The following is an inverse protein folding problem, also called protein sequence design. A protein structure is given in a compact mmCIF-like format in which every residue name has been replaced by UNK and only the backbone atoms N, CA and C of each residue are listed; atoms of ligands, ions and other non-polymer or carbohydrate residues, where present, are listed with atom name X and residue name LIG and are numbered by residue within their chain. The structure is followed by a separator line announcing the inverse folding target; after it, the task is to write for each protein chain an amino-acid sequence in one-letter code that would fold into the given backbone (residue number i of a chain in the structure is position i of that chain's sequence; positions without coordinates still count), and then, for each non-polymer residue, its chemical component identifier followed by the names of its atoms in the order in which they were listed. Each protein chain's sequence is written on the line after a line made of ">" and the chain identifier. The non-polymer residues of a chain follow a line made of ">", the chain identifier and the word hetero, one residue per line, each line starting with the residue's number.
data_IF_945064866585
#
_entry.id   IF_945064866585
#
_cell.length_a   1.000
_cell.length_b   1.000
_cell.length_c   1.000
_cell.angle_alpha   90.00
_cell.angle_beta   90.00
_cell.angle_gamma   90.00
#
_symmetry.space_group_name_H-M   'P 1'
#
loop_
_entity.id
_entity.type
_entity.pdbx_description
1 polymer ?
#
# COMPACT_ATOMS: atom_id res chain seq x y z
N UNK A 1 8.62 11.22 19.02
CA UNK A 1 9.57 10.84 17.88
C UNK A 1 8.49 9.92 17.55
N UNK A 2 7.93 10.11 15.89
CA UNK A 2 7.01 9.17 15.54
C UNK A 2 7.55 7.68 15.29
N UNK A 3 7.03 6.90 15.27
CA UNK A 3 6.74 5.86 15.20
C UNK A 3 7.07 5.12 13.44
N UNK A 4 7.68 4.21 13.21
CA UNK A 4 7.60 3.80 11.85
C UNK A 4 7.72 2.33 11.53
N UNK A 5 6.52 1.48 10.82
CA UNK A 5 6.24 0.20 10.30
C UNK A 5 7.19 0.47 8.64
N UNK A 6 6.57 -1.01 8.48
CA UNK A 6 7.37 -1.33 6.90
C UNK A 6 6.23 -2.22 6.12
N UNK A 7 6.68 -2.18 4.84
CA UNK A 7 5.55 -2.94 4.19
C UNK A 7 6.09 -3.01 2.61
N UNK A 8 7.05 -4.32 2.29
CA UNK A 8 6.81 -5.09 1.27
C UNK A 8 5.40 -4.83 0.41
N UNK A 9 5.07 -4.35 -1.26
CA UNK A 9 4.22 -4.26 -1.99
C UNK A 9 4.59 -5.09 -3.38
N UNK A 10 3.75 -5.54 -3.92
CA UNK A 10 3.84 -6.19 -5.38
C UNK A 10 2.72 -5.97 -6.18
N UNK A 11 3.22 -5.04 -6.99
CA UNK A 11 2.09 -4.86 -7.99
C UNK A 11 2.76 -5.47 -9.63
N UNK A 12 1.69 -5.42 -9.97
CA UNK A 12 1.72 -6.38 -11.72
C UNK A 12 0.89 -5.05 -12.04
N UNK A 13 1.42 -4.00 -13.59
CA UNK A 13 1.18 -3.51 -13.80
C UNK A 13 1.36 -4.22 -15.44
N UNK A 14 0.37 -3.34 -16.57
CA UNK A 14 0.83 -2.86 -18.01
C UNK A 14 1.94 -1.96 -18.33
N UNK A 15 3.36 -2.24 -19.18
CA UNK A 15 4.63 -2.02 -19.33
C UNK A 15 4.25 0.03 -19.57
N UNK A 16 3.31 0.54 -19.69
CA UNK A 16 3.20 1.93 -20.33
C UNK A 16 2.40 2.38 -19.40
N UNK A 17 1.68 1.47 -18.19
CA UNK A 17 0.27 1.94 -17.36
C UNK A 17 1.30 2.99 -16.26
N UNK A 18 0.67 4.07 -15.57
CA UNK A 18 1.45 4.54 -14.65
C UNK A 18 0.75 3.82 -13.09
N UNK A 19 1.22 4.26 -11.72
CA UNK A 19 0.63 4.10 -10.83
C UNK A 19 -0.39 4.77 -10.47
N UNK A 20 -0.05 5.93 -10.72
CA UNK A 20 -1.08 7.25 -10.36
C UNK A 20 -0.38 7.74 -9.13
N UNK A 21 0.47 7.35 -8.32
CA UNK A 21 1.19 8.37 -7.12
C UNK A 21 1.53 9.49 -7.91
N UNK A 22 1.57 10.36 -7.09
CA UNK A 22 2.07 12.11 -7.00
C UNK A 22 3.39 11.43 -5.49
N UNK A 23 4.69 12.22 -6.14
CA UNK A 23 5.60 11.79 -5.02
C UNK A 23 6.59 13.54 -4.84
N UNK A 24 7.01 13.40 -3.70
CA UNK A 24 7.70 14.70 -3.51
C UNK A 24 9.40 15.14 -4.29
N UNK A 25 9.85 16.19 -4.48
CA UNK A 25 10.96 16.25 -5.24
C UNK A 25 11.68 16.25 -4.54
N UNK A 26 12.33 14.86 -3.71
CA UNK A 26 13.48 14.43 -2.96
C UNK A 26 14.97 14.61 -3.46
N UNK A 27 15.31 15.36 -4.56
CA UNK A 27 16.30 14.86 -5.22
C UNK A 27 17.73 15.39 -4.99
N UNK A 28 17.42 16.35 -3.71
CA UNK A 28 18.54 17.13 -3.06
C UNK A 28 19.11 16.78 -1.52
N UNK A 29 18.25 16.05 -0.65
CA UNK A 29 18.57 15.72 0.36
C UNK A 29 18.50 14.41 1.12
N UNK A 30 18.74 13.87 0.23
CA UNK A 30 19.02 12.11 0.96
C UNK A 30 17.85 11.90 2.12
N UNK A 31 16.65 12.24 1.62
CA UNK A 31 15.14 12.14 2.44
C UNK A 31 14.41 11.03 1.11
N UNK A 32 13.85 9.85 1.50
CA UNK A 32 13.40 9.13 0.88
C UNK A 32 12.30 9.85 0.50
N UNK A 33 11.72 9.90 -1.21
CA UNK A 33 10.46 10.34 -1.65
C UNK A 33 9.26 9.65 -0.99
N UNK A 34 8.51 11.09 -0.75
CA UNK A 34 7.00 10.60 -0.09
C UNK A 34 6.13 10.79 -1.31
N UNK A 35 5.34 9.75 -0.84
CA UNK A 35 4.00 9.80 -1.62
C UNK A 35 2.89 10.92 -1.08
N UNK A 36 2.51 12.17 -1.85
CA UNK A 36 1.57 13.31 -1.78
C UNK A 36 0.80 13.24 -2.06
N UNK A 37 0.14 12.50 -3.22
CA UNK A 37 -1.19 12.24 -3.52
C UNK A 37 -1.70 10.99 -4.05
N UNK A 38 -2.33 10.43 -4.19
CA UNK A 38 -2.74 9.26 -5.13
C UNK A 38 -4.08 9.79 -5.79
N UNK A 39 -3.80 9.40 -7.20
CA UNK A 39 -5.28 9.44 -8.19
C UNK A 39 -6.13 8.64 -8.13
N UNK A 40 -7.36 8.56 -7.67
CA UNK A 40 -8.93 8.16 -7.76
C UNK A 40 -8.91 7.12 -8.85
N UNK A 41 -9.08 5.86 -8.75
CA UNK A 41 -9.22 4.97 -9.86
C UNK A 41 -7.65 4.34 -10.04
N UNK A 42 -6.77 4.81 -9.73
CA UNK A 42 -5.57 4.17 -10.43
C UNK A 42 -5.37 2.98 -9.87
N UNK A 43 -3.90 2.90 -10.28
CA UNK A 43 -3.22 1.25 -9.80
C UNK A 43 -2.90 1.23 -8.61
N UNK A 44 -2.49 2.35 -8.07
CA UNK A 44 -1.98 2.55 -6.74
C UNK A 44 -3.53 3.29 -5.68
N UNK A 45 -4.14 3.44 -6.07
CA UNK A 45 -5.52 3.68 -5.12
C UNK A 45 -5.94 2.14 -4.95
N UNK A 46 -6.19 1.33 -6.00
CA UNK A 46 -6.95 0.22 -6.33
C UNK A 46 -6.09 -0.92 -5.43
N UNK A 47 -5.30 -0.53 -5.38
CA UNK A 47 -3.85 -1.66 -4.58
C UNK A 47 -4.02 -1.86 -2.71
N UNK A 48 -4.70 -0.77 -2.36
CA UNK A 48 -5.06 -0.88 -1.11
C UNK A 48 -3.86 -0.62 -0.20
N UNK A 49 -2.79 -0.10 -0.43
CA UNK A 49 -1.38 0.07 0.47
C UNK A 49 -1.24 0.90 0.86
N UNK A 50 -1.06 1.93 -0.23
CA UNK A 50 -0.38 3.13 -0.41
C UNK A 50 -1.32 4.55 0.24
N UNK A 51 -0.47 4.97 1.27
CA UNK A 51 -1.18 6.59 1.80
C UNK A 51 -0.78 7.66 1.19
N UNK A 52 -1.19 8.75 1.19
CA UNK A 52 -0.40 10.19 1.38
C UNK A 52 0.27 10.17 2.62
N UNK A 53 1.44 10.67 2.68
CA UNK A 53 2.80 10.91 3.35
C UNK A 53 3.55 9.63 3.64
N UNK A 54 3.30 8.48 3.32
CA UNK A 54 4.09 7.38 2.90
C UNK A 54 5.10 7.64 2.26
N UNK A 55 6.50 6.75 3.35
CA UNK A 55 7.96 7.12 2.47
C UNK A 55 8.08 6.08 1.29
N UNK A 56 8.67 5.89 0.12
CA UNK A 56 9.41 5.31 -0.76
C UNK A 56 10.30 4.64 -0.28
N UNK A 57 10.67 3.92 0.17
CA UNK A 57 12.42 3.52 0.59
C UNK A 57 12.83 2.56 -0.38
N UNK A 58 12.39 1.53 -1.05
CA UNK A 58 12.68 1.06 -2.64
C UNK A 58 11.89 0.69 -3.69
N UNK A 59 12.53 0.59 -4.39
CA UNK A 59 11.58 0.22 -5.52
C UNK A 59 12.52 -0.37 -6.77
N UNK A 60 12.10 -1.77 -7.45
CA UNK A 60 12.47 -2.57 -8.18
C UNK A 60 11.84 -2.37 -9.24
N UNK A 61 12.17 -2.73 -10.41
CA UNK A 61 11.22 -3.22 -11.39
C UNK A 61 11.64 -4.34 -12.37
N UNK A 62 11.02 -5.19 -12.56
CA UNK A 62 11.60 -6.46 -13.39
C UNK A 62 10.27 -6.45 -14.42
N UNK A 63 10.94 -6.58 -15.67
CA UNK A 63 10.38 -6.90 -17.00
C UNK A 63 9.78 -8.49 -16.94
N UNK A 64 8.63 -8.70 -16.71
CA UNK A 64 7.78 -10.04 -16.95
C UNK A 64 7.94 -10.35 -18.57
N UNK A 65 8.70 -10.69 -19.76
CA UNK A 65 9.10 -11.14 -21.12
C UNK A 65 8.51 -12.70 -20.45
N UNK A 66 7.11 -13.07 -21.35
CA UNK A 66 6.85 -14.47 -21.95
C UNK A 66 8.06 -15.02 -22.62
N UNK A 67 9.12 -15.44 -22.36
CA UNK A 67 9.60 -16.40 -23.25
C UNK A 67 8.89 -17.58 -23.66
N UNK A 68 8.48 -17.96 -24.76
CA UNK A 68 7.81 -19.03 -25.25
C UNK A 68 6.39 -18.96 -25.93
N UNK A 69 5.91 -19.36 -26.49
CA UNK A 69 5.01 -19.26 -27.63
C UNK A 69 4.01 -17.90 -27.99
N UNK A 70 3.77 -18.17 -29.88
CA UNK A 70 3.32 -17.04 -30.52
C UNK A 70 1.94 -16.92 -29.94
N UNK A 71 1.57 -15.55 -30.16
CA UNK A 71 -0.22 -15.09 -30.25
C UNK A 71 -0.56 -14.21 -29.00
N UNK A 72 -0.44 -12.59 -28.99
CA UNK A 72 -0.62 -12.01 -28.14
C UNK A 72 -0.39 -12.05 -26.43
N UNK A 73 0.53 -11.26 -26.76
CA UNK A 73 1.49 -11.20 -25.67
C UNK A 73 0.95 -9.40 -24.44
N UNK A 74 0.63 -9.92 -23.52
CA UNK A 74 0.21 -8.79 -22.63
C UNK A 74 2.49 -8.66 -21.89
N UNK A 75 2.40 -7.74 -22.55
CA UNK A 75 4.15 -6.88 -21.74
C UNK A 75 3.66 -6.37 -20.46
N UNK A 76 3.37 -7.28 -19.47
CA UNK A 76 3.74 -6.70 -17.92
C UNK A 76 5.08 -6.72 -17.43
N UNK A 77 4.83 -5.44 -16.30
CA UNK A 77 5.76 -5.86 -15.23
C UNK A 77 5.79 -5.66 -13.87
N UNK A 78 6.32 -6.03 -13.53
CA UNK A 78 6.28 -6.37 -12.31
C UNK A 78 7.40 -4.94 -11.34
N UNK A 79 6.46 -4.34 -10.65
CA UNK A 79 7.24 -3.46 -9.38
C UNK A 79 7.14 -4.06 -7.96
N UNK A 80 8.20 -4.38 -7.58
CA UNK A 80 8.27 -4.25 -5.89
C UNK A 80 8.50 -3.07 -5.28
N UNK A 81 8.51 -2.55 -3.83
CA UNK A 81 8.34 -1.39 -3.53
C UNK A 81 8.38 -2.12 -1.88
N UNK A 82 9.42 -0.92 -1.53
CA UNK A 82 9.41 -1.24 0.31
C UNK A 82 8.86 0.46 0.52
N UNK A 83 8.22 0.22 1.68
CA UNK A 83 7.05 1.84 2.32
C UNK A 83 7.72 1.51 3.59
N UNK A 84 7.72 2.74 3.90
CA UNK A 84 7.69 3.05 5.20
C UNK A 84 6.59 3.97 5.77
N UNK A 85 6.10 3.33 6.57
CA UNK A 85 5.15 4.58 7.22
C UNK A 85 4.95 4.61 8.33
N UNK A 86 3.86 6.11 9.24
CA UNK A 86 3.33 6.04 10.78
C UNK A 86 2.89 5.23 11.13
N UNK A 87 3.42 4.42 12.24
CA UNK A 87 2.74 3.40 12.97
C UNK A 87 1.28 4.19 13.26
N UNK A 88 0.13 3.24 13.30
CA UNK A 88 -0.78 3.81 14.39
C UNK A 88 -0.77 3.83 15.89
N UNK A 89 -1.83 4.72 15.48
CA UNK A 89 -1.57 5.10 17.54
C UNK A 89 -2.49 3.75 18.73
N UNK A 90 -1.35 3.51 19.61
CA UNK A 90 -1.95 2.76 20.56
C UNK A 90 -3.32 3.31 20.95
N UNK A 91 -4.28 2.17 21.07
CA UNK A 91 -5.55 2.26 21.75
C UNK A 91 -5.36 3.07 22.97
N UNK A 92 -6.41 4.24 23.69
CA UNK A 92 -6.16 4.67 25.00
C UNK A 92 -6.35 3.46 25.69
N UNK A 93 -6.02 3.85 27.32
CA UNK A 93 -5.80 2.63 28.18
C UNK A 93 -7.63 2.83 28.66
N UNK A 94 -7.89 2.16 29.06
CA UNK A 94 -9.26 1.44 29.40
C UNK A 94 -10.45 1.55 28.52
N UNK A 95 -10.20 1.34 27.22
CA UNK A 95 -10.99 1.26 25.85
C UNK A 95 -11.84 -0.26 26.33
N UNK A 96 -12.79 -0.53 25.76
CA UNK A 96 -13.84 -1.14 25.71
C UNK A 96 -13.94 -1.93 24.35
N UNK A 97 -13.71 -3.11 24.12
CA UNK A 97 -13.48 -4.09 22.94
C UNK A 97 -14.38 -3.70 22.56
N UNK A 98 -15.42 -4.49 21.78
CA UNK A 98 -16.48 -5.02 20.67
C UNK A 98 -16.24 -5.63 19.17
N UNK A 99 -16.98 -6.49 19.28
CA UNK A 99 -16.41 -7.74 18.31
C UNK A 99 -17.90 -7.64 17.22
N UNK A 100 -17.63 -7.32 15.99
CA UNK A 100 -18.32 -7.60 14.93
C UNK A 100 -17.80 -8.72 13.87
N UNK A 101 -18.65 -8.97 13.13
CA UNK A 101 -18.30 -10.25 11.98
C UNK A 101 -18.99 -9.02 10.91
N UNK A 102 -17.47 -8.93 9.84
CA UNK A 102 -18.07 -7.84 8.87
C UNK A 102 -17.65 -9.05 7.88
N UNK A 103 -18.71 -9.16 6.86
CA UNK A 103 -17.99 -10.26 5.40
C UNK A 103 -18.07 -8.82 4.03
N UNK A 104 -16.66 -8.86 3.66
CA UNK A 104 -16.34 -8.49 2.33
C UNK A 104 -16.37 -9.34 1.22
N UNK A 105 -16.76 -9.30 0.25
CA UNK A 105 -16.64 -10.26 -0.79
C UNK A 105 -14.99 -9.40 -1.57
N UNK A 106 -14.05 -10.01 -1.77
CA UNK A 106 -13.16 -9.38 -2.67
C UNK A 106 -13.50 -9.32 -3.87
N UNK A 107 -12.99 -8.07 -4.91
CA UNK A 107 -12.85 -7.95 -6.19
C UNK A 107 -11.36 -8.73 -6.26
N UNK A 108 -11.13 -7.97 -7.90
CA UNK A 108 -10.10 -7.97 -8.43
C UNK A 108 -9.07 -6.64 -8.13
N UNK A 109 -9.92 -5.76 -7.66
CA UNK A 109 -9.04 -4.34 -6.90
C UNK A 109 -9.00 -4.57 -5.71
N UNK A 110 -8.82 -5.55 -4.92
CA UNK A 110 -9.03 -5.28 -3.88
C UNK A 110 -10.26 -5.81 -2.74
N UNK A 111 -10.79 -4.95 -1.37
CA UNK A 111 -11.32 -4.79 -0.83
C UNK A 111 -11.74 -3.40 -0.30
N UNK A 112 -10.75 -3.04 -0.65
CA UNK A 112 -10.86 -1.24 -0.41
C UNK A 112 -10.24 -0.44 1.13
N UNK A 113 -9.47 -2.39 1.71
CA UNK A 113 -8.89 -1.16 3.56
C UNK A 113 -7.40 -1.15 3.11
N UNK A 114 -7.11 0.12 3.35
CA UNK A 114 -5.62 -0.25 4.01
C UNK A 114 -5.17 -0.33 5.51
N UNK A 115 -4.45 -1.49 5.36
CA UNK A 115 -4.23 -1.74 7.11
C UNK A 115 -3.05 -1.39 7.40
N UNK A 116 -2.54 -0.84 8.67
CA UNK A 116 -1.47 -1.06 9.11
C UNK A 116 -1.27 -1.44 10.55
N UNK A 117 0.17 -1.67 11.13
CA UNK A 117 0.54 -1.82 12.56
C UNK A 117 0.39 -3.64 12.44
N UNK A 118 0.24 -4.25 13.25
CA UNK A 118 0.85 -5.77 13.68
C UNK A 118 1.86 -5.99 14.15
N UNK A 119 2.32 -6.94 14.23
CA UNK A 119 3.57 -7.87 14.97
C UNK A 119 4.50 -7.19 14.50
N UNK A 120 5.77 -7.08 15.36
CA UNK A 120 7.43 -6.59 15.30
C UNK A 120 8.38 -7.32 16.47
N UNK A 121 9.39 -7.33 15.60
CA UNK A 121 10.28 -8.34 16.49
C UNK A 121 11.01 -7.37 17.50
N UNK A 122 10.38 -5.91 17.43
CA UNK A 122 11.01 -4.85 18.53
C UNK A 122 9.46 -4.58 19.19
N UNK A 123 8.94 -5.09 20.53
CA UNK A 123 7.51 -4.62 21.19
C UNK A 123 7.40 -3.12 21.22
N UNK A 124 8.42 -2.17 21.13
CA UNK A 124 8.29 -1.02 20.97
C UNK A 124 7.23 -0.43 19.71
N UNK A 125 7.12 -1.31 18.20
CA UNK A 125 6.85 -0.97 17.23
C UNK A 125 5.30 -1.89 16.60
N UNK A 126 5.13 -2.64 17.84
CA UNK A 126 4.06 -3.64 18.21
C UNK A 126 2.59 -2.89 17.90
N UNK A 127 1.95 -3.00 16.88
CA UNK A 127 0.68 -2.51 17.28
C UNK A 127 -0.71 -3.24 16.82
N UNK A 128 -2.07 -2.78 16.90
CA UNK A 128 -3.06 -3.31 16.47
C UNK A 128 -3.35 -2.97 15.08
N UNK A 129 -3.25 -4.62 14.34
CA UNK A 129 -3.91 -4.31 12.72
C UNK A 129 -5.11 -3.33 12.62
N UNK A 130 -5.37 -1.94 12.40
CA UNK A 130 -5.78 -1.19 12.27
C UNK A 130 -5.91 -0.81 10.87
N UNK A 131 -7.22 -0.56 10.60
CA UNK A 131 -7.69 0.02 9.57
C UNK A 131 -7.77 1.07 9.53
N UNK A 132 -6.73 2.15 8.11
CA UNK A 132 -6.24 3.20 8.30
C UNK A 132 -6.91 4.24 7.38
N UNK A 133 -7.65 3.73 6.26
CA UNK A 133 -8.57 4.33 5.34
C UNK A 133 -9.30 3.01 4.92
N UNK A 134 -10.61 3.57 4.12
CA UNK A 134 -11.13 2.81 3.69
C UNK A 134 -11.20 3.70 2.13
N UNK A 135 -11.07 3.38 0.88
CA UNK A 135 -11.56 3.24 -0.25
C UNK A 135 -12.83 3.59 -0.70
N UNK A 136 -13.32 4.97 -1.19
CA UNK A 136 -14.33 5.27 -1.60
C UNK A 136 -14.84 4.12 -2.83
N UNK A 137 -15.81 3.93 -2.93
CA UNK A 137 -16.12 3.04 -3.82
C UNK A 137 -15.68 1.64 -4.35
N UNK A 138 -15.25 1.03 -2.88
CA UNK A 138 -15.12 0.01 -2.70
C UNK A 138 -15.57 -1.12 -1.65
N UNK A 139 -15.52 -2.03 -2.01
CA UNK A 139 -16.41 -3.66 -1.19
C UNK A 139 -16.42 -3.40 0.15
N UNK A 140 -15.73 -2.39 1.09
CA UNK A 140 -15.79 -1.58 2.03
C UNK A 140 -16.22 -0.93 2.49
N UNK A 141 -16.85 -0.12 1.71
CA UNK A 141 -17.32 1.45 1.85
C UNK A 141 -19.11 1.36 1.67
N UNK A 142 -19.76 0.05 1.28
CA UNK A 142 -21.20 -0.23 0.85
C UNK A 142 -21.64 -1.26 1.93
#
# INVERSE_FOLDING_TARGET
>A
MNAFGRVIIEIIKEEKSNLGLTVSDSSNQGEAPVILNIRPGSIADRNDCFLPYDHILSMNFMNISSENSTSNKHLGSKIQMEIGYELPALPPVGCTVKHMVVNLKISSDGVGLVVRGGWNKSPLLIRPLTVMHIRQNSAADW
#
